data_IF_736768911472
#
_entry.id   IF_736768911472
#
_cell.length_a   1.000
_cell.length_b   1.000
_cell.length_c   1.000
_cell.angle_alpha   90.00
_cell.angle_beta   90.00
_cell.angle_gamma   90.00
#
_symmetry.space_group_name_H-M   'P 1'
#
loop_
_entity.id
_entity.type
_entity.pdbx_description
1 polymer ?
#
# COMPACT_ATOMS: atom_id res chain seq x y z
N UNK A 1 24.51 19.96 -18.16
CA UNK A 1 22.68 20.29 -17.82
C UNK A 1 22.59 19.47 -16.94
N UNK A 2 22.95 19.49 -16.12
CA UNK A 2 22.24 18.24 -15.02
C UNK A 2 21.83 19.14 -13.66
N UNK A 3 20.71 19.75 -13.80
CA UNK A 3 20.16 20.14 -12.65
C UNK A 3 19.06 20.35 -12.16
N UNK A 4 17.79 19.07 -12.08
CA UNK A 4 17.08 18.89 -11.50
C UNK A 4 16.86 17.31 -11.04
N UNK A 5 18.09 17.00 -10.33
CA UNK A 5 18.24 15.79 -9.88
C UNK A 5 17.46 15.79 -8.11
N UNK A 6 17.66 17.20 -7.74
CA UNK A 6 17.84 16.93 -5.93
C UNK A 6 16.98 18.26 -5.14
N UNK A 7 15.53 18.01 -5.62
CA UNK A 7 14.67 18.19 -4.46
C UNK A 7 14.18 17.27 -3.44
N UNK A 8 15.34 16.73 -2.98
CA UNK A 8 14.61 15.98 -1.81
C UNK A 8 13.88 16.22 -0.51
N UNK A 9 13.78 17.49 -0.43
CA UNK A 9 13.56 17.90 0.78
C UNK A 9 12.06 17.46 1.13
N UNK A 10 11.09 17.35 0.82
CA UNK A 10 9.63 17.69 1.39
C UNK A 10 9.73 15.85 1.88
N UNK A 11 8.82 16.06 3.30
CA UNK A 11 8.36 14.88 3.70
C UNK A 11 7.55 14.02 3.41
N UNK A 12 7.98 13.44 2.56
CA UNK A 12 7.10 12.63 1.57
C UNK A 12 6.86 11.16 2.15
N UNK A 13 5.54 10.85 1.75
CA UNK A 13 4.69 10.85 3.18
C UNK A 13 4.85 9.22 2.24
N UNK A 14 4.89 7.97 2.99
CA UNK A 14 5.48 6.82 3.17
C UNK A 14 4.01 6.12 3.33
N UNK A 15 3.71 5.46 2.31
CA UNK A 15 1.93 4.72 2.14
C UNK A 15 2.56 3.22 1.44
N UNK A 16 2.64 2.53 2.35
CA UNK A 16 2.93 1.18 2.34
C UNK A 16 1.56 0.75 2.92
N UNK A 17 0.52 0.29 1.87
CA UNK A 17 -1.01 -0.25 2.17
C UNK A 17 -1.38 -1.38 1.59
N UNK A 18 -2.06 -2.24 2.39
CA UNK A 18 -3.04 -2.96 1.77
C UNK A 18 -3.91 -2.66 1.78
N UNK A 19 -4.92 -2.66 0.62
CA UNK A 19 -6.20 -2.09 0.52
C UNK A 19 -6.86 -3.28 0.47
N UNK A 20 -8.48 -3.22 0.52
CA UNK A 20 -9.53 -4.09 0.58
C UNK A 20 -10.25 -3.74 -0.95
N UNK A 21 -9.77 -4.55 -1.75
CA UNK A 21 -10.87 -4.03 -3.49
C UNK A 21 -12.41 -4.70 -3.02
N UNK A 22 -13.05 -3.55 -2.73
CA UNK A 22 -14.34 -3.78 -3.00
C UNK A 22 -14.89 -2.86 -4.29
N UNK A 23 -13.98 -3.76 -5.43
CA UNK A 23 -15.08 -3.86 -6.71
C UNK A 23 -16.18 -4.37 -6.38
N UNK A 24 -17.34 -3.58 -7.24
CA UNK A 24 -18.87 -4.04 -6.92
C UNK A 24 -18.90 -5.41 -7.07
N UNK A 25 -19.25 -6.35 -6.35
CA UNK A 25 -19.41 -7.44 -7.13
C UNK A 25 -21.03 -7.57 -6.29
N UNK A 26 -22.08 -7.59 -7.18
CA UNK A 26 -23.65 -7.54 -7.22
C UNK A 26 -24.12 -8.26 -5.83
N UNK A 27 -24.49 -8.02 -4.91
CA UNK A 27 -24.45 -8.97 -3.28
C UNK A 27 -25.98 -9.85 -3.74
N UNK A 28 -25.40 -11.60 -3.93
CA UNK A 28 -27.19 -11.82 -3.34
C UNK A 28 -27.65 -11.59 -2.27
N UNK A 29 -28.93 -11.23 -2.28
CA UNK A 29 -29.81 -11.27 -1.57
C UNK A 29 -29.94 -12.85 -0.67
N UNK A 30 -29.88 -12.39 0.63
CA UNK A 30 -30.13 -13.56 1.98
C UNK A 30 -29.76 -14.30 2.60
N UNK A 31 -29.79 -14.37 3.83
CA UNK A 31 -31.24 -14.66 4.94
C UNK A 31 -30.49 -14.43 6.14
N UNK A 32 -31.50 -12.94 6.95
CA UNK A 32 -31.63 -13.82 8.77
C UNK A 32 -32.06 -14.97 9.00
N UNK A 33 -30.73 -15.20 9.92
CA UNK A 33 -30.68 -16.51 10.89
C UNK A 33 -30.91 -15.95 12.58
N UNK A 34 -31.95 -16.55 13.00
CA UNK A 34 -31.97 -16.05 14.52
C UNK A 34 -31.63 -17.78 15.34
N UNK A 35 -30.68 -17.55 16.43
CA UNK A 35 -31.02 -18.02 17.19
C UNK A 35 -29.68 -18.14 18.37
N UNK A 36 -29.94 -18.19 19.35
CA UNK A 36 -29.44 -18.27 20.85
C UNK A 36 -28.58 -19.70 21.17
N UNK A 37 -27.60 -19.77 21.94
CA UNK A 37 -27.38 -21.03 22.90
C UNK A 37 -26.28 -22.46 22.66
N UNK A 38 -25.34 -22.39 23.10
CA UNK A 38 -24.80 -22.71 24.14
C UNK A 38 -23.22 -22.97 24.55
N UNK A 39 -22.67 -22.85 25.32
CA UNK A 39 -21.46 -22.60 26.03
C UNK A 39 -20.34 -23.35 26.46
N UNK A 40 -20.28 -24.19 25.69
CA UNK A 40 -19.38 -25.31 25.48
C UNK A 40 -18.68 -26.08 24.28
N UNK A 41 -18.96 -25.34 23.48
CA UNK A 41 -18.22 -26.10 22.13
C UNK A 41 -16.78 -24.81 21.58
N UNK A 42 -16.37 -24.37 22.37
CA UNK A 42 -15.63 -23.74 22.04
C UNK A 42 -14.11 -24.05 21.67
N UNK A 43 -13.50 -25.22 21.97
CA UNK A 43 -12.34 -25.87 21.21
C UNK A 43 -12.33 -26.16 19.71
N UNK A 44 -13.52 -26.88 19.69
CA UNK A 44 -13.86 -27.78 17.73
C UNK A 44 -13.82 -26.82 17.28
N UNK A 45 -14.55 -25.15 18.24
CA UNK A 45 -15.00 -24.28 16.51
C UNK A 45 -13.50 -23.33 16.32
N UNK A 46 -12.92 -23.48 16.54
CA UNK A 46 -11.37 -22.98 16.16
C UNK A 46 -10.65 -24.20 15.16
N UNK A 47 -10.68 -24.87 15.29
CA UNK A 47 -9.97 -25.65 13.54
C UNK A 47 -11.44 -25.72 12.92
N UNK A 48 -12.42 -25.46 12.61
CA UNK A 48 -13.18 -25.65 11.16
C UNK A 48 -13.11 -23.98 11.12
N UNK A 49 -12.73 -23.20 12.00
CA UNK A 49 -12.34 -21.42 11.50
C UNK A 49 -11.30 -21.17 10.68
N UNK A 50 -10.09 -22.18 11.77
CA UNK A 50 -8.86 -22.22 10.62
C UNK A 50 -8.75 -22.63 9.28
N UNK A 51 -9.63 -23.67 9.35
CA UNK A 51 -9.70 -24.33 7.93
C UNK A 51 -10.87 -23.49 7.10
N UNK A 52 -11.86 -22.92 7.24
CA UNK A 52 -12.67 -21.91 6.29
C UNK A 52 -11.64 -20.82 6.16
N UNK A 53 -10.93 -20.38 7.07
CA UNK A 53 -9.92 -19.18 6.79
C UNK A 53 -8.75 -19.59 5.06
N UNK A 54 -8.10 -20.72 6.01
CA UNK A 54 -7.28 -21.23 4.85
C UNK A 54 -8.28 -21.12 3.33
N UNK A 55 -9.08 -22.02 3.17
CA UNK A 55 -9.65 -21.95 2.11
C UNK A 55 -10.21 -20.75 1.88
N UNK A 56 -10.58 -19.33 2.02
CA UNK A 56 -11.37 -18.48 1.74
C UNK A 56 -9.60 -17.81 0.76
N UNK A 57 -8.83 -18.08 1.94
CA UNK A 57 -7.85 -17.18 1.94
C UNK A 57 -6.80 -18.01 0.31
N UNK A 58 -7.22 -19.02 0.12
CA UNK A 58 -6.31 -20.12 -1.17
C UNK A 58 -7.31 -19.80 -2.25
N UNK A 59 -8.47 -18.94 -1.96
CA UNK A 59 -9.14 -18.48 -3.49
C UNK A 59 -9.10 -17.34 -3.54
N UNK A 60 -8.90 -16.27 -2.98
CA UNK A 60 -8.64 -14.60 -3.39
C UNK A 60 -7.82 -14.52 -3.81
N UNK A 61 -7.31 -13.39 -4.48
CA UNK A 61 -6.15 -12.81 -5.64
C UNK A 61 -5.66 -11.51 -5.07
N UNK A 62 -4.39 -11.66 -4.46
CA UNK A 62 -3.13 -10.38 -4.31
C UNK A 62 -2.97 -9.87 -5.62
N UNK A 63 -3.51 -8.99 -5.74
CA UNK A 63 -2.22 -7.98 -6.58
C UNK A 63 -1.75 -6.93 -5.69
N UNK A 64 -0.38 -7.25 -6.02
CA UNK A 64 1.00 -6.29 -5.51
C UNK A 64 1.52 -5.28 -6.60
N UNK A 65 1.54 -3.91 -6.30
CA UNK A 65 1.65 -3.06 -7.17
C UNK A 65 3.15 -2.26 -6.49
N UNK A 66 4.18 -2.52 -7.60
CA UNK A 66 5.41 -2.39 -6.96
C UNK A 66 5.29 -0.81 -7.71
N UNK A 67 6.18 0.40 -7.57
CA UNK A 67 7.07 1.63 -8.04
C UNK A 67 8.25 1.63 -7.34
N UNK A 68 9.18 1.24 -8.42
CA UNK A 68 10.19 1.54 -8.20
C UNK A 68 10.95 2.60 -8.74
N UNK A 69 11.31 3.28 -7.96
CA UNK A 69 12.16 4.79 -7.85
C UNK A 69 13.48 4.90 -7.77
N UNK A 70 14.29 3.61 -7.01
CA UNK A 70 15.68 3.66 -6.81
C UNK A 70 15.53 1.99 -6.54
N UNK A 71 16.71 1.80 -7.79
CA UNK A 71 17.14 0.44 -8.23
C UNK A 71 17.88 -0.32 -7.29
N UNK A 72 18.69 0.32 -6.17
CA UNK A 72 19.26 -0.06 -4.98
C UNK A 72 18.44 -0.38 -3.77
N UNK A 73 17.17 -0.15 -3.70
CA UNK A 73 16.30 -0.68 -2.67
C UNK A 73 15.69 -1.92 -3.40
N UNK A 74 15.97 -2.74 -4.27
CA UNK A 74 15.48 -3.50 -4.94
C UNK A 74 15.12 -4.56 -4.05
N UNK A 75 16.59 -4.84 -2.98
CA UNK A 75 16.43 -6.15 -2.61
C UNK A 75 15.45 -6.03 -1.94
N UNK A 76 15.41 -5.02 -1.11
CA UNK A 76 14.34 -4.91 0.48
C UNK A 76 12.78 -5.24 -0.44
N UNK A 77 12.46 -4.63 -1.32
CA UNK A 77 11.20 -4.88 -2.17
C UNK A 77 11.01 -6.81 -2.47
N UNK A 78 12.70 -7.04 -2.94
CA UNK A 78 12.60 -8.93 -3.47
C UNK A 78 11.61 -9.29 -2.30
N UNK A 79 12.61 -8.71 -0.82
CA UNK A 79 12.56 -9.54 0.24
C UNK A 79 11.04 -9.85 0.61
N UNK A 80 10.61 -8.24 0.47
CA UNK A 80 9.07 -8.36 0.75
C UNK A 80 7.80 -9.04 0.07
N UNK A 81 8.37 -9.21 -1.34
CA UNK A 81 7.96 -10.10 -2.58
C UNK A 81 8.21 -11.62 -2.11
N UNK A 82 9.09 -11.45 -1.30
CA UNK A 82 9.65 -13.46 -1.11
C UNK A 82 8.39 -13.69 -0.18
N UNK A 83 7.83 -12.88 0.93
CA UNK A 83 7.41 -13.20 2.41
C UNK A 83 5.81 -13.03 1.95
N UNK A 84 5.22 -12.34 0.88
CA UNK A 84 4.31 -12.99 0.36
C UNK A 84 3.83 -13.69 -0.58
N UNK A 85 4.22 -14.38 -1.09
CA UNK A 85 5.05 -15.21 -2.68
C UNK A 85 4.61 -16.65 -1.57
N UNK A 86 5.21 -16.69 -0.10
CA UNK A 86 5.13 -17.62 0.87
C UNK A 86 3.88 -18.04 1.19
N UNK A 87 3.62 -16.48 1.57
CA UNK A 87 2.27 -16.61 2.55
C UNK A 87 0.69 -16.86 1.76
N UNK A 88 1.09 -16.75 0.24
CA UNK A 88 -0.11 -16.67 -0.47
C UNK A 88 0.44 -16.92 -2.09
N UNK A 89 -0.86 -17.76 -1.92
CA UNK A 89 -1.36 -18.53 -3.50
C UNK A 89 -0.93 -17.84 -4.88
N UNK A 90 -2.15 -17.35 -5.30
CA UNK A 90 -2.38 -16.67 -6.41
C UNK A 90 -2.21 -14.87 -6.33
N UNK A 91 -1.12 -15.05 -6.86
CA UNK A 91 -0.73 -13.26 -6.81
C UNK A 91 -0.83 -12.98 -8.27
N UNK A 92 -0.75 -11.63 -8.68
CA UNK A 92 -0.68 -10.62 -9.46
C UNK A 92 0.87 -9.97 -9.00
N UNK A 93 1.82 -9.52 -9.59
CA UNK A 93 2.72 -8.25 -9.18
C UNK A 93 2.75 -7.60 -10.32
N UNK A 94 2.51 -6.28 -10.23
CA UNK A 94 2.85 -5.28 -11.04
C UNK A 94 4.13 -4.28 -10.84
N UNK A 95 4.75 -3.73 -12.07
CA UNK A 95 6.09 -3.19 -11.41
C UNK A 95 6.18 -1.98 -12.42
N UNK A 96 5.87 -0.97 -12.13
CA UNK A 96 6.12 0.29 -12.29
C UNK A 96 7.45 0.69 -12.48
N UNK A 97 7.94 1.16 -13.43
CA UNK A 97 9.50 1.67 -13.78
C UNK A 97 9.28 3.20 -14.22
N UNK A 98 10.01 4.48 -13.75
CA UNK A 98 10.12 5.72 -13.82
C UNK A 98 10.84 5.52 -15.36
N UNK A 99 10.60 6.30 -16.42
CA UNK A 99 10.98 6.98 -17.79
C UNK A 99 12.03 6.97 -17.46
N UNK A 100 12.96 6.83 -18.16
CA UNK A 100 14.30 7.12 -18.35
C UNK A 100 15.13 6.60 -17.02
N UNK A 101 14.68 6.28 -15.62
CA UNK A 101 15.63 5.89 -14.36
C UNK A 101 16.07 4.75 -14.63
N UNK A 102 15.85 3.78 -15.51
CA UNK A 102 16.32 2.01 -15.26
C UNK A 102 17.23 2.04 -16.77
N UNK A 103 18.32 1.02 -16.69
CA UNK A 103 18.72 0.69 -18.03
C UNK A 103 17.64 -0.60 -18.05
N UNK A 104 16.88 -1.08 -19.95
CA UNK A 104 16.69 -1.94 -20.36
C UNK A 104 16.79 -3.33 -19.21
N UNK A 105 18.94 -3.62 -19.31
CA UNK A 105 19.12 -4.59 -18.62
C UNK A 105 18.78 -4.63 -17.10
N UNK A 106 18.82 -3.85 -16.40
CA UNK A 106 18.06 -3.59 -14.74
C UNK A 106 16.98 -3.77 -15.02
N UNK A 107 16.01 -3.45 -15.67
CA UNK A 107 14.12 -3.74 -15.90
C UNK A 107 14.28 -5.25 -15.91
N UNK A 108 15.09 -5.66 -16.98
CA UNK A 108 14.85 -7.19 -16.90
C UNK A 108 15.64 -8.21 -16.01
N UNK A 109 16.50 -7.58 -15.14
CA UNK A 109 16.75 -8.64 -14.07
C UNK A 109 15.68 -8.14 -13.09
N UNK A 110 15.41 -7.28 -12.76
CA UNK A 110 14.32 -6.96 -11.70
C UNK A 110 13.00 -7.94 -12.18
N UNK A 111 12.18 -8.33 -13.14
CA UNK A 111 11.42 -8.68 -14.17
C UNK A 111 11.79 -10.27 -13.74
N UNK A 112 13.12 -10.71 -14.01
CA UNK A 112 13.38 -11.98 -13.64
C UNK A 112 13.76 -12.69 -12.30
N UNK A 113 14.03 -12.06 -11.38
CA UNK A 113 14.03 -12.19 -10.08
C UNK A 113 12.70 -12.87 -9.38
N UNK A 114 11.78 -11.54 -9.84
CA UNK A 114 10.40 -11.86 -9.30
C UNK A 114 9.74 -13.27 -10.19
N UNK A 115 9.99 -13.44 -11.17
CA UNK A 115 9.89 -14.69 -11.47
C UNK A 115 10.40 -15.83 -11.45
N UNK A 116 11.46 -15.55 -10.53
CA UNK A 116 12.07 -16.71 -10.06
C UNK A 116 11.96 -17.76 -8.46
N UNK A 117 10.91 -16.06 -7.99
CA UNK A 117 10.59 -16.40 -6.58
C UNK A 117 9.20 -17.47 -6.79
N UNK A 118 8.53 -17.46 -7.58
CA UNK A 118 7.73 -18.68 -7.66
C UNK A 118 6.87 -18.87 -9.04
N UNK A 119 6.22 -20.01 -9.75
CA UNK A 119 5.64 -20.34 -10.53
C UNK A 119 3.96 -19.57 -11.00
N UNK A 120 3.76 -19.33 -9.74
CA UNK A 120 2.57 -18.92 -9.69
C UNK A 120 1.98 -17.10 -9.62
N UNK A 121 3.64 -16.66 -9.82
CA UNK A 121 3.45 -15.05 -10.06
C UNK A 121 2.71 -14.64 -11.13
N UNK A 122 1.81 -13.92 -11.29
CA UNK A 122 1.49 -13.85 -12.68
C UNK A 122 2.55 -12.33 -13.02
N UNK A 123 3.25 -11.85 -13.93
CA UNK A 123 4.25 -10.55 -13.92
C UNK A 123 4.04 -9.34 -15.17
N UNK A 124 3.70 -8.04 -14.25
CA UNK A 124 2.84 -6.80 -15.44
C UNK A 124 4.04 -6.02 -15.60
N UNK A 125 4.70 -5.20 -16.37
CA UNK A 125 5.62 -4.48 -16.19
C UNK A 125 5.17 -3.16 -17.19
N UNK A 126 5.85 -2.28 -16.69
CA UNK A 126 5.19 -0.88 -17.14
C UNK A 126 6.25 0.29 -17.21
N UNK A 127 6.30 1.34 -18.32
CA UNK A 127 7.14 1.72 -17.92
C UNK A 127 6.40 3.72 -18.17
N UNK A 128 6.10 4.42 -17.41
CA UNK A 128 5.63 5.60 -17.00
C UNK A 128 6.35 6.60 -16.91
N UNK A 129 6.54 8.26 -17.39
CA UNK A 129 6.79 9.46 -17.30
C UNK A 129 6.10 9.61 -15.98
N UNK A 130 7.55 10.91 -15.31
CA UNK A 130 7.41 11.24 -13.90
C UNK A 130 5.92 12.36 -13.64
N UNK A 131 4.94 11.82 -13.75
CA UNK A 131 3.43 12.57 -13.52
C UNK A 131 2.71 12.50 -12.06
N UNK A 132 3.03 13.15 -11.35
CA UNK A 132 2.48 13.66 -9.98
C UNK A 132 3.15 12.43 -8.72
N UNK A 133 4.36 11.85 -8.97
CA UNK A 133 5.26 11.29 -7.68
C UNK A 133 3.93 9.88 -7.68
N UNK A 134 4.66 9.36 -6.09
CA UNK A 134 4.19 8.07 -6.28
C UNK A 134 2.47 7.74 -6.52
N UNK A 135 1.75 8.42 -7.13
CA UNK A 135 0.21 8.35 -7.45
C UNK A 135 -0.24 8.37 -8.17
N UNK A 136 0.47 8.79 -9.01
CA UNK A 136 0.43 8.53 -10.41
C UNK A 136 1.12 7.23 -11.08
N UNK A 137 1.55 6.75 -10.58
CA UNK A 137 2.55 6.00 -11.60
C UNK A 137 1.31 4.51 -10.60
N UNK A 138 0.77 4.62 -9.58
CA UNK A 138 -0.30 3.49 -9.25
C UNK A 138 -1.53 3.62 -9.99
N UNK A 139 -2.05 4.30 -10.10
CA UNK A 139 -3.02 4.41 -10.85
C UNK A 139 -3.05 4.25 -12.47
N UNK A 140 -1.89 4.19 -12.70
CA UNK A 140 -1.53 4.22 -14.18
C UNK A 140 -1.43 2.33 -14.25
N UNK A 141 -1.05 1.73 -12.96
CA UNK A 141 -0.46 -0.02 -12.60
C UNK A 141 -2.46 -0.37 -12.61
N UNK A 142 -2.85 0.48 -11.79
CA UNK A 142 -4.94 0.23 -11.56
C UNK A 142 -5.41 -0.25 -12.93
N UNK A 143 -5.29 1.46 -13.82
CA UNK A 143 -5.96 1.28 -15.38
C UNK A 143 -5.32 -0.23 -16.11
N UNK A 144 -4.14 -0.53 -15.93
CA UNK A 144 -3.39 -1.29 -16.72
C UNK A 144 -4.12 -2.75 -16.36
N UNK A 145 -4.02 -3.29 -15.00
CA UNK A 145 -5.05 -4.09 -14.92
C UNK A 145 -6.31 -4.52 -14.63
N UNK A 146 -7.11 -2.93 -14.90
CA UNK A 146 -8.32 -3.24 -15.08
C UNK A 146 -8.73 -3.55 -16.55
N UNK A 147 -7.78 -2.85 -17.40
CA UNK A 147 -7.82 -3.15 -18.78
C UNK A 147 -7.65 -4.22 -19.54
N UNK A 148 -6.83 -5.03 -18.69
CA UNK A 148 -6.30 -6.53 -18.94
C UNK A 148 -7.56 -7.47 -18.40
N UNK A 149 -8.45 -6.88 -17.28
CA UNK A 149 -9.65 -7.62 -16.67
C UNK A 149 -8.94 -8.46 -15.70
N UNK A 150 -7.66 -8.29 -14.94
CA UNK A 150 -7.53 -8.32 -14.11
C UNK A 150 -8.47 -8.06 -12.70
N UNK A 151 -9.15 -8.66 -11.88
CA UNK A 151 -9.57 -8.32 -10.37
C UNK A 151 -8.93 -8.81 -9.09
N UNK A 152 -8.25 -8.43 -8.35
CA UNK A 152 -7.79 -8.64 -6.91
C UNK A 152 -8.93 -8.88 -6.06
N UNK A 153 -9.24 -8.80 -4.76
CA UNK A 153 -9.77 -9.49 -3.91
C UNK A 153 -8.64 -8.21 -2.81
N UNK A 154 -7.50 -8.62 -2.69
CA UNK A 154 -6.61 -7.32 -2.03
C UNK A 154 -5.81 -6.66 -3.14
N UNK A 155 -4.96 -5.60 -2.52
CA UNK A 155 -3.97 -4.84 -3.62
C UNK A 155 -2.74 -4.57 -2.49
N UNK A 156 -1.98 -4.95 -2.64
CA UNK A 156 -1.03 -4.54 -1.76
C UNK A 156 0.39 -3.50 -2.51
N UNK A 157 0.32 -1.90 -2.20
CA UNK A 157 0.86 -1.15 -2.34
C UNK A 157 2.37 -1.00 -1.97
N UNK A 158 3.14 -0.93 -2.57
CA UNK A 158 4.69 -0.87 -2.09
C UNK A 158 5.10 0.32 -3.28
N UNK A 159 6.14 0.83 -2.70
CA UNK A 159 7.09 2.29 -2.87
C UNK A 159 8.25 1.90 -2.53
N UNK A 160 9.40 2.74 -3.58
CA UNK A 160 10.82 2.57 -2.68
C UNK A 160 10.96 4.11 -1.66
N UNK A 161 11.08 3.76 -0.78
CA UNK A 161 11.45 4.94 -0.08
C UNK A 161 12.58 5.38 0.45
N UNK A 162 13.19 6.47 0.24
CA UNK A 162 14.92 6.65 0.32
C UNK A 162 15.04 6.70 2.12
N UNK A 163 13.95 7.20 2.50
CA UNK A 163 14.14 7.31 4.08
C UNK A 163 14.05 6.18 4.62
N UNK A 164 15.29 5.50 5.42
CA UNK A 164 15.63 4.03 5.86
C UNK A 164 15.10 3.49 7.15
N UNK A 165 14.58 4.23 7.89
CA UNK A 165 13.50 4.21 9.01
C UNK A 165 12.10 3.93 8.66
N UNK A 166 11.55 4.40 8.10
CA UNK A 166 10.23 4.50 7.55
C UNK A 166 9.99 3.21 6.24
N UNK A 167 10.92 2.99 6.02
CA UNK A 167 11.21 1.93 4.64
C UNK A 167 11.23 0.75 5.33
N UNK A 168 12.32 0.72 6.39
CA UNK A 168 12.08 -0.82 7.65
C UNK A 168 11.07 -0.82 8.19
N UNK A 169 10.14 0.26 8.94
CA UNK A 169 9.06 -0.21 9.52
C UNK A 169 7.79 -0.52 8.47
N UNK A 170 7.76 0.01 7.24
CA UNK A 170 6.84 -0.23 6.45
C UNK A 170 6.84 -1.97 5.98
N UNK A 171 7.99 -2.07 5.47
CA UNK A 171 8.77 -3.26 5.38
C UNK A 171 8.02 -4.46 5.88
N UNK A 172 8.76 -4.25 7.14
CA UNK A 172 8.69 -5.18 8.55
C UNK A 172 6.78 -5.55 8.80
N UNK A 173 6.52 -4.24 8.75
CA UNK A 173 4.99 -4.14 9.34
C UNK A 173 4.03 -4.62 8.33
N UNK A 174 4.42 -5.02 6.96
CA UNK A 174 3.35 -5.23 6.02
C UNK A 174 3.85 -6.50 5.46
N UNK A 175 4.97 -6.61 5.32
CA UNK A 175 5.52 -8.21 4.44
C UNK A 175 6.71 -8.32 5.43
N UNK A 176 7.45 -8.18 6.51
CA UNK A 176 8.48 -8.79 7.14
C UNK A 176 8.65 -10.44 7.56
N UNK A 177 7.33 -10.97 7.54
CA UNK A 177 7.24 -12.48 7.66
C UNK A 177 5.65 -13.17 6.80
N UNK A 178 6.04 -13.98 6.32
CA UNK A 178 4.58 -14.79 6.27
C UNK A 178 3.43 -15.04 7.22
N UNK A 179 3.49 -14.82 8.30
CA UNK A 179 2.76 -14.76 9.05
C UNK A 179 2.09 -13.37 9.37
N UNK A 180 2.83 -12.41 9.39
CA UNK A 180 2.38 -10.50 9.33
C UNK A 180 1.08 -11.22 7.86
N UNK A 181 1.60 -10.94 6.92
CA UNK A 181 0.84 -11.17 5.11
C UNK A 181 -0.32 -11.90 5.94
N UNK A 182 -0.25 -12.76 6.23
CA UNK A 182 -1.58 -13.42 6.62
C UNK A 182 -2.35 -12.97 7.44
N UNK A 183 -1.75 -12.32 8.71
CA UNK A 183 -2.34 -11.56 9.69
C UNK A 183 -3.26 -10.38 9.28
N UNK A 184 -2.28 -9.96 8.28
CA UNK A 184 -3.06 -8.74 7.87
C UNK A 184 -4.08 -8.75 6.50
N UNK A 185 -4.42 -9.70 6.07
CA UNK A 185 -5.17 -10.18 5.45
C UNK A 185 -6.52 -10.43 5.89
N UNK A 186 -5.85 -11.68 7.18
CA UNK A 186 -7.56 -11.88 7.84
C UNK A 186 -7.79 -10.32 8.39
N UNK A 187 -7.07 -9.47 8.78
CA UNK A 187 -7.83 -8.61 9.40
C UNK A 187 -9.09 -7.75 8.53
N UNK A 188 -9.05 -8.17 7.10
CA UNK A 188 -10.08 -7.82 6.55
C UNK A 188 -11.66 -8.55 6.45
N UNK A 189 -11.46 -9.77 6.66
CA UNK A 189 -12.18 -11.04 6.79
C UNK A 189 -12.93 -10.78 8.11
N UNK A 190 -11.93 -10.58 9.21
CA UNK A 190 -12.80 -10.29 10.49
C UNK A 190 -13.12 -8.99 10.64
N UNK A 191 -12.66 -8.09 9.65
CA UNK A 191 -13.57 -6.96 10.05
C UNK A 191 -13.71 -5.57 8.95
N UNK A 192 -15.29 -6.12 8.28
CA UNK A 192 -15.60 -5.78 7.11
C UNK A 192 -15.65 -4.20 6.63
N UNK A 193 -15.87 -3.56 8.23
CA UNK A 193 -15.52 -2.17 8.04
C UNK A 193 -14.24 -1.96 7.52
N UNK A 194 -13.08 -1.91 7.72
CA UNK A 194 -11.88 -2.19 7.31
C UNK A 194 -11.60 -2.09 5.99
N UNK A 195 -10.91 -0.83 5.46
CA UNK A 195 -10.72 -0.73 4.02
C UNK A 195 -9.35 -0.47 3.54
N UNK A 196 -8.75 -0.19 4.57
CA UNK A 196 -6.81 0.04 4.39
C UNK A 196 -6.55 -0.78 5.75
N UNK A 197 -5.06 -1.32 5.36
CA UNK A 197 -4.09 -1.22 6.41
C UNK A 197 -3.07 -0.83 6.13
N UNK A 198 -2.10 0.12 6.62
CA UNK A 198 -1.27 0.48 6.93
C UNK A 198 -0.41 -0.07 7.50
N UNK A 199 0.89 0.57 7.59
CA UNK A 199 2.11 0.32 8.20
C UNK A 199 1.59 0.44 9.74
N UNK A 200 2.90 -0.46 10.55
CA UNK A 200 2.17 0.23 12.31
C UNK A 200 1.28 -0.58 12.80
N UNK A 201 0.31 -1.14 11.80
CA UNK A 201 -1.15 -1.87 11.87
C UNK A 201 -2.02 -0.79 12.18
N UNK A 202 -1.95 0.17 11.37
CA UNK A 202 -2.62 1.22 10.92
C UNK A 202 -3.92 0.66 10.33
N UNK A 203 -5.06 1.23 10.54
CA UNK A 203 -6.65 0.63 10.24
C UNK A 203 -7.50 1.63 9.69
N UNK A 204 -8.12 1.86 8.81
CA UNK A 204 -8.36 2.79 8.25
C UNK A 204 -10.38 2.35 7.40
N UNK A 205 -11.20 3.10 7.56
CA UNK A 205 -11.94 2.09 6.69
C UNK A 205 -13.34 3.22 6.27
N UNK A 206 -14.44 3.31 6.00
CA UNK A 206 -14.94 4.61 4.68
C UNK A 206 -15.64 5.43 6.02
N UNK A 207 -15.89 5.04 7.20
CA UNK A 207 -15.91 5.68 8.42
C UNK A 207 -15.19 6.57 9.25
N UNK A 208 -14.35 6.24 9.28
CA UNK A 208 -13.17 6.66 10.06
C UNK A 208 -13.03 8.40 9.59
N UNK A 209 -12.80 9.06 11.03
CA UNK A 209 -12.69 10.45 10.62
C UNK A 209 -11.67 10.66 10.82
N UNK A 210 -11.29 12.04 9.08
CA UNK A 210 -10.48 13.02 8.94
C UNK A 210 -9.21 13.31 10.34
N UNK A 211 -10.13 13.19 11.14
CA UNK A 211 -9.10 13.82 12.19
C UNK A 211 -8.40 12.69 12.97
N UNK A 212 -8.51 11.56 12.42
CA UNK A 212 -8.33 10.37 13.08
C UNK A 212 -7.07 9.53 11.85
N UNK A 213 -7.34 9.67 10.86
CA UNK A 213 -6.58 9.25 9.65
C UNK A 213 -4.82 10.32 9.90
N UNK A 214 -4.94 11.31 10.60
CA UNK A 214 -3.84 12.37 10.42
C UNK A 214 -3.23 13.08 11.68
N UNK A 215 -3.38 12.52 12.59
CA UNK A 215 -2.47 13.22 13.91
C UNK A 215 -1.15 12.12 14.17
N UNK A 216 -1.16 10.92 13.31
CA UNK A 216 0.36 10.46 12.95
C UNK A 216 1.38 11.11 12.37
N UNK A 217 0.35 11.71 10.96
CA UNK A 217 1.57 12.17 10.46
C UNK A 217 1.60 13.69 10.46
N UNK A 218 1.30 14.32 11.58
CA UNK A 218 1.36 15.81 12.22
C UNK A 218 2.31 15.32 12.99
N UNK A 219 2.36 14.58 14.20
CA UNK A 219 3.22 14.60 15.28
C UNK A 219 4.65 14.97 15.04
N UNK A 220 5.14 13.74 14.00
CA UNK A 220 6.07 13.67 13.71
C UNK A 220 6.60 14.94 12.69
N UNK A 221 5.78 15.31 12.07
CA UNK A 221 6.02 16.41 11.07
C UNK A 221 6.52 17.77 11.75
N UNK A 222 5.48 17.96 12.36
CA UNK A 222 5.76 19.43 12.90
C UNK A 222 6.88 19.83 14.09
N UNK A 223 7.30 18.81 14.90
CA UNK A 223 8.18 18.64 15.40
C UNK A 223 9.80 18.86 14.92
N UNK A 224 9.85 18.53 13.59
CA UNK A 224 11.02 18.18 13.37
C UNK A 224 10.84 19.60 12.12
N UNK A 225 10.17 19.98 11.59
CA UNK A 225 9.51 20.75 10.63
C UNK A 225 9.82 22.53 11.13
N UNK A 226 9.15 22.99 12.82
CA UNK A 226 9.23 23.74 14.01
C UNK A 226 11.05 23.71 13.97
N UNK A 227 11.97 22.88 14.33
CA UNK A 227 13.06 22.47 15.02
C UNK A 227 14.01 23.22 13.65
N UNK A 228 13.64 22.89 12.53
CA UNK A 228 14.27 23.03 11.18
C UNK A 228 14.39 24.58 10.68
N UNK A 229 12.84 25.25 11.04
CA UNK A 229 12.18 26.59 10.51
C UNK A 229 12.89 27.30 11.48
N UNK A 230 13.74 27.00 12.75
CA UNK A 230 14.90 27.97 13.54
C UNK A 230 16.20 28.56 13.22
N UNK A 231 15.75 27.56 12.25
CA UNK A 231 17.71 28.44 11.47
C UNK A 231 17.52 28.98 10.04
N UNK A 232 16.43 28.98 9.14
CA UNK A 232 16.37 29.76 7.94
C UNK A 232 15.35 30.75 7.51
N UNK A 233 15.89 31.76 6.99
CA UNK A 233 15.07 32.42 6.43
C UNK A 233 13.97 32.31 5.50
N UNK A 234 12.72 31.96 5.76
CA UNK A 234 11.46 31.80 4.81
C UNK A 234 11.46 32.68 3.74
N UNK A 235 11.46 32.56 2.30
CA UNK A 235 11.21 33.57 0.88
C UNK A 235 9.85 33.41 1.12
N UNK A 236 9.16 34.31 0.99
CA UNK A 236 7.80 35.03 1.51
C UNK A 236 6.66 34.57 0.36
N UNK A 237 5.95 33.92 0.47
CA UNK A 237 4.92 33.99 -0.37
C UNK A 237 3.91 35.53 -0.43
N UNK A 238 4.42 36.39 -1.50
CA UNK A 238 4.23 37.86 -0.83
C UNK A 238 2.21 38.04 -1.65
N UNK A 239 1.94 37.71 -0.07
CA UNK A 239 0.23 38.08 -0.14
C UNK A 239 0.41 39.67 -0.10
N UNK A 240 -0.32 40.71 -1.13
CA UNK A 240 -1.13 41.59 -1.05
C UNK A 240 -2.95 41.33 -1.32
N UNK A 241 -3.71 41.02 -0.14
CA UNK A 241 -4.88 40.78 -0.04
C UNK A 241 -5.05 39.39 -0.19
N UNK A 242 -5.47 38.76 0.92
CA UNK A 242 -6.64 38.44 1.23
C UNK A 242 -6.30 37.52 2.73
N UNK A 243 -7.45 38.46 3.57
CA UNK A 243 -8.01 37.84 5.05
C UNK A 243 -8.52 36.71 5.02
N UNK A 244 -8.45 35.94 5.97
CA UNK A 244 -8.97 34.64 6.43
C UNK A 244 -8.34 33.16 5.90
N UNK A 245 -7.75 32.58 6.61
CA UNK A 245 -6.60 31.50 6.41
C UNK A 245 -7.54 30.29 7.69
N UNK A 246 -8.47 30.02 7.54
CA UNK A 246 -9.09 28.93 8.53
C UNK A 246 -10.34 28.15 7.28
N UNK A 247 -9.81 27.17 6.72
CA UNK A 247 -10.29 26.21 6.03
C UNK A 247 -10.05 26.78 4.09
N UNK A 248 -9.00 26.19 3.66
CA UNK A 248 -8.44 25.42 2.26
C UNK A 248 -6.77 24.96 2.33
N UNK A 249 -7.01 23.60 2.50
CA UNK A 249 -5.84 23.21 1.71
C UNK A 249 -6.51 21.89 0.77
N UNK A 250 -6.20 21.28 -0.03
CA UNK A 250 -6.64 21.27 -1.46
C UNK A 250 -7.64 19.47 -1.06
N UNK A 251 -8.87 19.41 -1.02
CA UNK A 251 -9.52 17.94 -1.26
C UNK A 251 -8.63 16.90 -2.62
N UNK A 252 -7.68 17.19 -3.59
CA UNK A 252 -7.38 16.70 -4.56
C UNK A 252 -6.54 15.85 -4.08
N UNK A 253 -6.41 14.95 -2.62
CA UNK A 253 -5.03 14.40 -2.42
C UNK A 253 -5.86 12.77 -1.98
N UNK A 254 -7.04 12.94 -1.87
CA UNK A 254 -7.46 11.87 -1.38
C UNK A 254 -7.95 10.38 -2.49
N UNK A 255 -7.67 10.37 -3.26
CA UNK A 255 -7.67 8.79 -3.46
C UNK A 255 -5.94 7.88 -4.25
#
# INVERSE_FOLDING_TARGET
DDACLNSESGPACALHALQHSKMPVALPKGSRSTRHRRHNDDVVDGVSTAKSFAKSVASDRLGIFLQIGNPSLWPDMLGCLSSVADAYANIGVHISFLEGSFPNATKREIANSVRALSMRISLYTLTVPNLGEDIGQFLAQLEQAEGEGLQYDFILKVHTKTDTNWRSLGLQSMCGTKWQVRSAIQQFHEKPDVDLIGPVGLVYGATTPLSDIYPSLWGVHILNIAEAARGQPFWGCNDDNVRYVHDQVCPDLLF
#
